data_IF_367959706285
#
_entry.id   IF_367959706285
#
_cell.length_a   1.000
_cell.length_b   1.000
_cell.length_c   1.000
_cell.angle_alpha   90.00
_cell.angle_beta   90.00
_cell.angle_gamma   90.00
#
_symmetry.space_group_name_H-M   'P 1'
#
loop_
_entity.id
_entity.type
_entity.pdbx_description
1 polymer ?
#
# COMPACT_ATOMS: atom_id res chain seq x y z
N UNK A 1 -1.03 26.03 -3.48
CA UNK A 1 -0.30 25.22 -3.28
C UNK A 1 0.35 24.30 -4.18
N UNK A 2 1.72 24.54 -4.52
CA UNK A 2 2.70 23.66 -5.91
C UNK A 2 2.36 22.51 -5.52
N UNK A 3 2.43 22.07 -7.04
CA UNK A 3 2.00 20.46 -6.81
C UNK A 3 3.33 19.55 -6.63
N UNK A 4 3.12 18.63 -5.91
CA UNK A 4 4.32 17.60 -5.24
C UNK A 4 4.76 16.80 -6.55
N UNK A 5 6.20 17.06 -6.79
CA UNK A 5 6.51 16.49 -7.93
C UNK A 5 6.75 14.61 -7.57
N UNK A 6 7.19 14.24 -8.35
CA UNK A 6 7.78 12.54 -8.55
C UNK A 6 8.61 12.24 -7.53
N UNK A 7 9.90 13.24 -7.93
CA UNK A 7 11.00 13.52 -6.79
C UNK A 7 10.92 12.92 -5.78
N UNK A 8 9.66 14.42 -5.32
CA UNK A 8 9.83 15.08 -3.67
C UNK A 8 8.74 13.58 -3.12
N UNK A 9 8.26 12.87 -3.60
CA UNK A 9 6.84 11.78 -3.23
C UNK A 9 8.07 10.43 -2.98
N UNK A 10 9.06 10.28 -4.03
CA UNK A 10 10.12 9.59 -3.74
C UNK A 10 11.06 9.50 -2.54
N UNK A 11 11.85 10.75 -2.07
CA UNK A 11 12.26 10.92 -1.09
C UNK A 11 11.77 10.93 0.01
N UNK A 12 10.59 11.21 -0.23
CA UNK A 12 9.76 11.34 1.32
C UNK A 12 9.70 10.03 2.01
N UNK A 13 9.29 8.81 1.02
CA UNK A 13 8.26 7.54 0.99
C UNK A 13 9.12 6.57 0.96
N UNK A 14 10.48 6.31 0.27
CA UNK A 14 11.26 5.88 -0.59
C UNK A 14 11.90 4.60 0.64
N UNK A 15 12.23 4.77 1.83
CA UNK A 15 12.70 4.33 3.10
C UNK A 15 11.65 4.15 4.50
N UNK A 16 10.59 4.33 4.03
CA UNK A 16 9.15 4.83 5.09
C UNK A 16 7.99 3.53 5.37
N UNK A 17 8.04 2.59 6.02
CA UNK A 17 7.01 1.72 6.40
C UNK A 17 5.88 2.10 7.36
N UNK A 18 4.49 2.68 7.18
CA UNK A 18 4.01 2.70 7.41
C UNK A 18 2.99 1.63 8.10
N UNK A 19 3.52 1.57 9.91
CA UNK A 19 2.89 0.42 10.56
C UNK A 19 1.81 0.84 11.60
N UNK A 20 2.08 2.21 12.23
CA UNK A 20 1.16 2.67 13.11
C UNK A 20 1.17 4.17 12.71
N UNK A 21 0.37 5.10 12.94
CA UNK A 21 0.41 6.77 12.90
C UNK A 21 1.33 7.28 14.13
N UNK A 22 1.39 6.41 15.23
CA UNK A 22 1.94 7.24 16.00
C UNK A 22 3.89 7.06 15.66
N UNK A 23 4.06 6.63 14.94
CA UNK A 23 5.24 6.94 14.18
C UNK A 23 5.52 8.07 13.19
N UNK A 24 4.26 8.80 12.78
CA UNK A 24 4.38 9.60 11.79
C UNK A 24 4.26 11.07 12.66
N UNK A 25 5.24 11.93 12.11
CA UNK A 25 5.29 13.27 12.76
C UNK A 25 3.50 14.27 11.95
N UNK A 26 3.58 15.32 12.78
CA UNK A 26 2.73 15.77 12.03
C UNK A 26 2.64 16.60 10.93
N UNK A 27 4.03 16.62 10.30
CA UNK A 27 4.68 17.48 9.53
C UNK A 27 4.37 16.49 8.14
N UNK A 28 4.58 15.10 8.46
CA UNK A 28 4.62 13.97 7.76
C UNK A 28 2.87 13.92 7.53
N UNK A 29 2.24 13.61 8.27
CA UNK A 29 0.72 13.84 7.98
C UNK A 29 0.25 14.67 7.14
N UNK A 30 0.66 15.84 7.39
CA UNK A 30 -0.21 16.91 6.40
C UNK A 30 0.48 17.05 5.22
N UNK A 31 2.00 16.48 4.59
CA UNK A 31 2.38 16.54 3.13
C UNK A 31 1.38 15.15 2.92
N UNK A 32 1.17 13.91 3.50
CA UNK A 32 0.06 13.13 2.69
C UNK A 32 -0.85 13.55 2.31
N UNK A 33 -1.83 14.29 3.14
CA UNK A 33 -3.09 14.41 3.07
C UNK A 33 -2.64 15.48 1.91
N UNK A 34 -1.73 16.16 1.74
CA UNK A 34 -1.08 17.19 0.55
C UNK A 34 -1.61 16.54 -0.69
N UNK A 35 -0.35 15.33 -0.65
CA UNK A 35 -0.50 14.43 -1.48
C UNK A 35 -1.62 13.88 -2.41
N UNK A 36 -2.50 13.60 -1.26
CA UNK A 36 -3.89 13.06 -1.22
C UNK A 36 -3.96 13.89 -2.30
N UNK A 37 -4.27 15.07 -1.92
CA UNK A 37 -5.11 16.06 -2.76
C UNK A 37 -4.16 16.15 -4.01
N UNK A 38 -3.55 16.56 -4.36
CA UNK A 38 -2.76 16.31 -5.47
C UNK A 38 -3.18 15.28 -6.58
N UNK A 39 -3.28 13.98 -6.07
CA UNK A 39 -3.35 12.57 -6.12
C UNK A 39 -4.86 13.08 -7.05
N UNK A 40 -5.18 13.95 -6.17
CA UNK A 40 -7.36 13.70 -6.46
C UNK A 40 -7.79 14.56 -8.22
N UNK A 41 -6.38 16.04 -7.84
CA UNK A 41 -6.72 16.88 -9.11
C UNK A 41 -5.76 16.41 -10.19
N UNK A 42 -4.69 15.70 -10.37
CA UNK A 42 -3.15 15.43 -10.85
C UNK A 42 -2.91 14.31 -10.68
N UNK A 43 -3.58 12.48 -10.98
CA UNK A 43 -3.45 11.68 -11.07
C UNK A 43 -1.79 11.06 -11.68
N UNK A 44 -1.20 10.39 -11.49
CA UNK A 44 0.01 10.33 -12.23
C UNK A 44 -0.50 8.94 -12.40
N UNK A 45 -0.81 8.56 -13.63
CA UNK A 45 -1.03 6.96 -14.12
C UNK A 45 0.23 6.30 -14.40
N UNK A 46 1.29 6.22 -14.22
CA UNK A 46 2.54 5.77 -14.44
C UNK A 46 3.40 5.84 -13.13
N UNK A 47 3.13 6.26 -11.91
CA UNK A 47 4.57 6.15 -11.05
C UNK A 47 4.23 4.86 -10.58
N UNK A 48 3.57 4.01 -10.41
CA UNK A 48 4.25 2.99 -10.04
C UNK A 48 4.28 1.44 -11.00
N UNK A 49 4.05 2.10 -12.12
CA UNK A 49 4.70 1.36 -13.66
C UNK A 49 5.90 0.19 -13.34
N UNK A 50 5.48 -0.70 -13.88
CA UNK A 50 6.32 -2.14 -13.16
C UNK A 50 6.37 -2.12 -12.03
N UNK A 51 5.90 -1.97 -11.29
CA UNK A 51 5.41 -2.28 -9.72
C UNK A 51 4.60 -3.52 -9.29
N UNK A 52 4.72 -3.99 -8.21
CA UNK A 52 3.77 -4.74 -7.75
C UNK A 52 3.04 -4.48 -6.58
N UNK A 53 1.70 -4.28 -6.41
CA UNK A 53 1.20 -4.11 -4.76
C UNK A 53 0.43 -5.21 -4.50
N UNK A 54 0.98 -5.59 -3.10
CA UNK A 54 0.13 -7.08 -2.44
C UNK A 54 -0.82 -6.34 -1.31
N UNK A 55 -2.36 -6.69 -1.65
CA UNK A 55 -3.17 -6.50 -0.50
C UNK A 55 -3.55 -7.96 0.20
N UNK A 56 -2.96 -8.05 1.35
CA UNK A 56 -3.36 -8.75 2.50
C UNK A 56 -4.16 -8.66 3.14
N UNK A 57 -5.52 -9.59 3.40
CA UNK A 57 -6.50 -8.93 3.97
C UNK A 57 -6.64 -10.08 4.62
N UNK A 58 -5.93 -10.07 6.07
CA UNK A 58 -6.04 -11.26 6.90
C UNK A 58 -7.62 -11.62 7.98
N UNK A 59 -8.47 -9.73 7.82
CA UNK A 59 -9.70 -9.60 8.54
C UNK A 59 -10.44 -8.94 6.99
N UNK A 60 -11.94 -9.20 6.75
CA UNK A 60 -12.34 -8.39 5.84
C UNK A 60 -12.79 -7.10 6.02
N UNK A 61 -12.44 -6.52 4.75
CA UNK A 61 -12.72 -5.11 5.09
C UNK A 61 -13.17 -5.08 3.10
N UNK A 62 -13.92 -5.52 2.85
CA UNK A 62 -14.41 -5.19 1.52
C UNK A 62 -13.81 -3.72 0.61
N UNK A 63 -14.55 -2.65 1.58
CA UNK A 63 -14.62 -1.40 1.13
C UNK A 63 -12.85 -0.78 0.99
N UNK A 64 -12.14 -1.26 2.25
CA UNK A 64 -10.80 -0.93 2.09
C UNK A 64 -9.69 -1.27 1.04
N UNK A 65 -10.15 -2.48 0.73
CA UNK A 65 -9.38 -3.60 0.21
C UNK A 65 -9.69 -3.35 -0.88
N UNK A 66 -10.57 -2.65 -1.90
CA UNK A 66 -10.94 -2.35 -2.96
C UNK A 66 -10.60 -1.06 -3.33
N UNK A 67 -10.61 -0.01 -2.41
CA UNK A 67 -10.09 1.26 -2.36
C UNK A 67 -8.80 1.35 -2.43
N UNK A 68 -7.95 0.53 -1.80
CA UNK A 68 -6.29 0.19 -1.83
C UNK A 68 -6.03 -0.32 -3.30
N UNK A 69 -6.39 -1.33 -3.80
CA UNK A 69 -6.53 -2.17 -5.23
C UNK A 69 -7.00 -0.50 -6.22
N UNK A 70 -7.90 -0.28 -6.34
CA UNK A 70 -8.24 0.61 -7.16
C UNK A 70 -7.47 1.58 -7.49
N UNK A 71 -6.93 2.24 -5.92
CA UNK A 71 -5.28 3.43 -5.70
C UNK A 71 -4.16 2.77 -6.80
N UNK A 72 -3.59 1.21 -6.31
CA UNK A 72 -2.43 0.76 -6.93
C UNK A 72 -3.04 0.41 -8.63
N UNK A 73 -3.81 0.10 -8.89
CA UNK A 73 -4.11 0.14 -10.30
C UNK A 73 -4.20 1.46 -11.03
N UNK A 74 -5.13 2.73 -10.18
CA UNK A 74 -4.88 3.70 -11.15
C UNK A 74 -3.75 4.45 -11.17
N UNK A 75 -2.66 4.36 -10.54
CA UNK A 75 -1.28 4.45 -10.20
C UNK A 75 -0.29 3.89 -11.37
N UNK A 76 -1.05 2.72 -11.90
CA UNK A 76 -0.36 1.92 -13.03
C UNK A 76 0.30 0.59 -12.64
N UNK A 77 0.14 0.36 -11.27
CA UNK A 77 0.83 -0.76 -10.45
C UNK A 77 -0.33 -1.87 -11.03
N UNK A 78 0.64 -2.94 -10.91
CA UNK A 78 0.05 -4.77 -10.94
C UNK A 78 -0.56 -5.04 -9.44
N UNK A 79 -1.70 -5.37 -9.23
CA UNK A 79 -2.32 -5.61 -8.07
C UNK A 79 -2.27 -7.72 -7.99
N UNK A 80 -2.04 -8.23 -6.67
CA UNK A 80 -1.76 -9.32 -6.04
C UNK A 80 -2.57 -9.23 -5.03
N UNK A 81 -2.86 -10.38 -4.18
CA UNK A 81 -3.02 -10.51 -3.07
C UNK A 81 -4.12 -11.47 -2.28
N UNK A 82 -5.08 -11.71 -0.97
CA UNK A 82 -6.18 -12.07 -0.21
C UNK A 82 -7.14 -11.66 0.13
N UNK A 83 -8.03 -12.16 0.16
CA UNK A 83 -8.92 -11.53 1.38
C UNK A 83 -9.50 -12.62 2.53
N UNK A 84 -9.64 -12.31 3.69
CA UNK A 84 -9.91 -14.27 4.30
C UNK A 84 -8.90 -14.98 4.57
N UNK A 85 -7.96 -14.86 5.86
CA UNK A 85 -6.78 -16.11 5.78
C UNK A 85 -7.52 -17.75 5.86
N UNK A 86 -8.67 -17.83 6.10
CA UNK A 86 -9.01 -18.99 6.10
C UNK A 86 -9.34 -19.49 4.55
N UNK A 87 -8.77 -19.33 3.69
CA UNK A 87 -8.70 -19.26 2.16
C UNK A 87 -7.13 -19.79 1.90
N UNK A 88 -6.50 -18.76 2.34
CA UNK A 88 -4.49 -18.93 2.30
C UNK A 88 -4.13 -19.90 3.06
N UNK A 89 -2.70 -19.96 2.86
CA UNK A 89 -1.97 -20.39 3.55
C UNK A 89 -1.47 -20.90 4.57
N UNK A 90 -2.26 -19.74 5.43
CA UNK A 90 -2.15 -19.39 7.16
C UNK A 90 -2.61 -20.61 7.36
N UNK A 91 -3.96 -20.92 7.17
CA UNK A 91 -4.76 -21.91 7.25
C UNK A 91 -3.89 -23.46 7.80
N UNK A 92 -2.76 -23.64 6.88
CA UNK A 92 -2.41 -25.03 6.52
C UNK A 92 -0.59 -24.56 7.59
N UNK A 93 -0.80 -23.79 8.24
CA UNK A 93 -0.12 -23.88 9.48
C UNK A 93 1.23 -22.70 9.07
N UNK A 94 1.06 -22.20 8.41
CA UNK A 94 2.02 -21.29 7.83
C UNK A 94 1.39 -20.14 9.11
N UNK A 95 2.90 -19.21 9.74
CA UNK A 95 2.92 -17.94 10.21
C UNK A 95 3.04 -17.05 9.57
N UNK A 96 2.06 -15.96 10.31
CA UNK A 96 2.20 -14.48 9.55
C UNK A 96 3.50 -14.09 8.96
N UNK A 97 4.56 -14.04 9.60
CA UNK A 97 6.21 -13.95 9.43
C UNK A 97 6.44 -14.65 8.22
N UNK A 98 6.07 -15.66 7.55
CA UNK A 98 6.42 -17.00 6.95
C UNK A 98 5.63 -16.02 5.59
N UNK A 99 4.22 -15.94 5.98
CA UNK A 99 3.33 -15.30 4.56
C UNK A 99 4.13 -13.73 3.89
N UNK A 100 4.65 -13.05 5.43
CA UNK A 100 5.14 -11.73 4.84
C UNK A 100 6.17 -11.40 3.89
N UNK A 101 7.30 -12.88 4.82
CA UNK A 101 8.40 -12.98 3.91
C UNK A 101 8.38 -13.32 2.10
N UNK A 102 7.49 -14.40 2.37
CA UNK A 102 7.22 -15.48 0.82
C UNK A 102 6.80 -13.82 0.24
N UNK A 103 5.88 -13.02 0.49
CA UNK A 103 5.38 -11.98 -0.33
C UNK A 103 5.74 -10.68 -0.70
N UNK A 104 6.97 -10.55 0.11
CA UNK A 104 7.85 -9.70 0.26
C UNK A 104 8.55 -10.20 -1.88
N UNK A 105 8.65 -11.12 -1.63
CA UNK A 105 9.24 -11.74 -2.83
C UNK A 105 9.28 -11.46 -4.05
N UNK A 106 7.52 -11.36 -3.71
CA UNK A 106 7.20 -11.20 -5.38
C UNK A 106 6.34 -9.25 -5.15
N UNK A 107 6.18 -8.83 -4.33
CA UNK A 107 5.78 -7.27 -4.22
C UNK A 107 6.31 -6.41 -3.63
N UNK A 108 6.68 -5.07 -4.65
CA UNK A 108 7.14 -4.11 -3.80
C UNK A 108 6.73 -3.21 -2.52
N UNK A 109 5.13 -3.08 -2.70
CA UNK A 109 4.68 -2.23 -1.37
C UNK A 109 3.40 -3.74 -1.31
N UNK A 110 3.49 -3.85 0.27
CA UNK A 110 2.47 -4.53 0.70
C UNK A 110 1.70 -3.76 1.98
N UNK A 111 0.33 -3.80 1.61
CA UNK A 111 -1.17 -3.26 2.14
C UNK A 111 -1.37 -4.67 2.62
N UNK A 112 -1.18 -4.35 4.39
CA UNK A 112 -2.16 -5.52 5.00
C UNK A 112 -3.06 -4.88 6.30
N UNK A 113 -3.94 -6.25 6.44
CA UNK A 113 -4.97 -5.74 7.61
C UNK A 113 -5.28 -7.11 8.56
N UNK A 114 -4.57 -6.66 9.67
CA UNK A 114 -4.51 -7.82 10.48
C UNK A 114 -5.34 -7.11 11.49
N UNK A 115 -6.11 -8.11 12.42
CA UNK A 115 -6.93 -7.80 13.94
C UNK A 115 -5.71 -8.36 14.86
#
# INVERSE_FOLDING_TARGET
MEAISEHSIKIQMEKHNFVTIADLSKEKIEYLLQMAQEFEKHPNRELLKGKVVATLFFEPSTRTQLSFQTAANRLGARVIGFSDAKTSSTTKGETLKDTILMVSNYADIIVMRHF
#
